data_IF_664538423872
#
_entry.id   IF_664538423872
#
_cell.length_a   1.000
_cell.length_b   1.000
_cell.length_c   1.000
_cell.angle_alpha   90.00
_cell.angle_beta   90.00
_cell.angle_gamma   90.00
#
_symmetry.space_group_name_H-M   'P 1'
#
loop_
_entity.id
_entity.type
_entity.pdbx_description
1 polymer ?
#
# COMPACT_ATOMS: atom_id res chain seq x y z
N UNK A 1 -9.28 4.42 6.55
CA UNK A 1 -9.85 3.97 5.37
C UNK A 1 -8.77 4.30 4.22
N UNK A 2 -8.75 3.81 3.51
CA UNK A 2 -7.93 4.10 2.45
C UNK A 2 -8.05 4.05 0.99
N UNK A 3 -7.75 5.23 0.46
CA UNK A 3 -8.53 5.38 -0.80
C UNK A 3 -7.30 6.14 -2.10
N UNK A 4 -7.41 4.86 -2.93
CA UNK A 4 -6.40 5.23 -4.16
C UNK A 4 -6.86 7.01 -5.15
N UNK A 5 -5.71 7.85 -4.80
CA UNK A 5 -5.70 9.18 -5.76
C UNK A 5 -5.36 9.06 -7.18
N UNK A 6 -5.35 10.28 -7.73
CA UNK A 6 -4.27 10.32 -8.86
C UNK A 6 -3.60 11.30 -8.39
N UNK A 7 -2.32 11.44 -8.58
CA UNK A 7 -0.96 12.01 -7.58
C UNK A 7 -0.15 12.60 -9.09
N UNK A 8 0.52 13.58 -9.42
CA UNK A 8 1.38 14.19 -10.15
C UNK A 8 3.07 14.58 -9.06
N UNK A 9 3.88 14.05 -9.43
CA UNK A 9 4.63 13.47 -8.90
C UNK A 9 6.01 14.25 -9.08
N UNK A 10 6.60 15.80 -8.66
CA UNK A 10 7.67 16.64 -9.38
C UNK A 10 9.10 16.25 -8.59
N UNK A 11 9.43 15.39 -9.38
CA UNK A 11 11.03 15.25 -8.71
C UNK A 11 12.12 16.47 -8.73
N UNK A 12 12.23 17.19 -9.67
CA UNK A 12 13.01 18.40 -9.77
C UNK A 12 12.35 19.56 -10.73
N UNK A 13 13.28 20.56 -10.56
CA UNK A 13 12.60 21.87 -11.04
C UNK A 13 12.69 21.84 -12.87
N UNK A 14 13.16 20.85 -13.64
CA UNK A 14 12.30 20.49 -14.98
C UNK A 14 10.91 20.75 -15.12
N UNK A 15 10.36 20.19 -14.43
CA UNK A 15 8.56 20.04 -14.97
C UNK A 15 8.13 19.41 -15.01
N UNK A 16 9.11 18.38 -15.42
CA UNK A 16 8.58 17.07 -15.67
C UNK A 16 8.08 15.98 -14.32
N UNK A 17 6.71 16.01 -14.75
CA UNK A 17 6.15 14.92 -13.70
C UNK A 17 5.59 13.68 -14.00
N UNK A 18 5.51 12.77 -12.95
CA UNK A 18 4.82 11.19 -13.00
C UNK A 18 3.71 11.59 -12.64
N UNK A 19 2.57 10.69 -13.24
CA UNK A 19 1.27 10.59 -12.86
C UNK A 19 1.45 9.15 -12.20
N UNK A 20 1.54 9.19 -10.91
CA UNK A 20 0.90 7.74 -10.22
C UNK A 20 -0.15 7.72 -9.21
N UNK A 21 -0.91 6.69 -8.79
CA UNK A 21 -1.64 6.31 -8.59
C UNK A 21 -1.43 5.73 -6.41
N UNK A 22 -1.63 7.03 -6.01
CA UNK A 22 -0.38 6.89 -4.32
C UNK A 22 -2.39 6.34 -3.52
N UNK A 23 -1.25 5.68 -2.54
CA UNK A 23 -3.19 5.05 -1.16
C UNK A 23 -2.74 6.41 -0.24
N UNK A 24 -3.83 6.51 -0.15
CA UNK A 24 -4.03 8.12 1.28
C UNK A 24 -4.48 7.13 2.15
N UNK A 25 -4.08 7.44 3.62
CA UNK A 25 -4.59 6.75 4.59
C UNK A 25 -4.63 8.34 5.52
N UNK A 26 -5.41 7.84 6.52
CA UNK A 26 -5.52 8.53 7.79
C UNK A 26 -4.81 9.12 8.48
N UNK A 27 -3.60 8.93 8.06
CA UNK A 27 -1.71 9.47 8.52
C UNK A 27 -1.29 10.19 7.74
N UNK A 28 -1.95 10.34 6.10
CA UNK A 28 -1.58 11.02 4.99
C UNK A 28 -1.24 9.90 4.11
N UNK A 29 -0.22 10.21 3.02
CA UNK A 29 0.12 9.67 1.80
C UNK A 29 0.52 8.69 1.85
N UNK A 30 0.43 7.21 1.84
CA UNK A 30 1.81 6.27 1.85
C UNK A 30 3.13 6.47 0.79
N UNK A 31 3.99 7.14 1.54
CA UNK A 31 5.17 7.57 1.15
C UNK A 31 6.16 6.76 0.41
N UNK A 32 6.39 5.42 1.66
CA UNK A 32 7.08 4.31 0.34
C UNK A 32 6.50 3.67 -0.59
N UNK A 33 5.03 3.67 -0.88
CA UNK A 33 4.09 3.37 -2.02
C UNK A 33 4.83 4.24 -3.28
N UNK A 34 5.10 5.62 -2.87
CA UNK A 34 5.74 6.62 -3.74
C UNK A 34 6.66 6.26 -4.16
N UNK A 35 7.53 6.47 -3.31
CA UNK A 35 8.89 5.99 -3.56
C UNK A 35 9.16 4.59 -4.89
N UNK A 36 8.53 3.50 -4.13
CA UNK A 36 8.91 2.52 -5.06
C UNK A 36 8.09 2.77 -6.77
N UNK A 37 6.74 3.29 -6.88
CA UNK A 37 6.21 3.35 -7.66
C UNK A 37 7.54 4.38 -8.98
N UNK A 38 8.31 5.45 -8.25
CA UNK A 38 9.02 6.65 -8.96
C UNK A 38 10.34 5.10 -9.29
N UNK A 39 10.50 4.45 -8.30
CA UNK A 39 11.69 3.99 -8.69
C UNK A 39 11.76 2.71 -9.26
N UNK A 40 10.39 2.57 -9.62
CA UNK A 40 9.71 1.59 -10.81
C UNK A 40 9.36 1.99 -12.03
N UNK A 41 9.52 3.32 -12.16
CA UNK A 41 8.63 4.19 -13.17
C UNK A 41 9.31 4.02 -14.88
N UNK A 42 10.41 3.55 -14.62
CA UNK A 42 11.15 3.51 -16.09
C UNK A 42 10.21 2.05 -16.90
N UNK A 43 10.47 1.28 -15.93
CA UNK A 43 9.75 -0.45 -15.88
C UNK A 43 8.42 -0.80 -16.26
N UNK A 44 7.51 0.00 -15.49
CA UNK A 44 6.12 -0.46 -15.21
C UNK A 44 5.09 0.21 -15.45
N UNK A 45 3.86 0.08 -16.23
CA UNK A 45 3.06 0.85 -16.71
C UNK A 45 2.08 1.42 -15.82
N UNK A 46 1.22 2.55 -15.73
CA UNK A 46 0.49 2.98 -14.67
C UNK A 46 -0.36 1.81 -14.35
N UNK A 47 -0.98 1.44 -15.06
CA UNK A 47 -1.99 -0.14 -15.36
C UNK A 47 -1.29 -1.29 -14.24
N UNK A 48 0.00 -1.56 -14.16
CA UNK A 48 0.95 -2.38 -13.60
C UNK A 48 0.45 -1.32 -11.62
N UNK A 49 0.51 -0.12 -11.83
CA UNK A 49 1.10 0.31 -10.57
C UNK A 49 -0.61 0.69 -9.45
N UNK A 50 -1.59 0.77 -10.64
CA UNK A 50 -3.01 0.58 -9.87
C UNK A 50 -3.33 -0.79 -9.69
N UNK A 51 -3.02 -1.88 -10.26
CA UNK A 51 -2.94 -3.29 -9.54
C UNK A 51 -2.06 -3.10 -8.34
N UNK A 52 -0.91 -2.53 -8.00
CA UNK A 52 0.03 -2.98 -6.92
C UNK A 52 -0.64 -2.12 -5.99
N UNK A 53 -1.13 -1.20 -6.11
CA UNK A 53 -2.24 -0.21 -5.18
C UNK A 53 -3.46 -0.57 -4.67
N UNK A 54 -4.47 -1.16 -5.60
CA UNK A 54 -5.08 -2.07 -5.21
C UNK A 54 -4.90 -3.30 -4.40
N UNK A 55 -4.15 -3.74 -4.76
CA UNK A 55 -3.42 -5.13 -3.41
C UNK A 55 -2.95 -4.47 -2.39
N UNK A 56 -2.10 -3.44 -1.99
CA UNK A 56 -1.95 -2.78 -1.24
C UNK A 56 -2.98 -2.31 -0.05
N UNK A 57 -4.00 -1.88 -0.52
CA UNK A 57 -5.27 -1.61 0.06
C UNK A 57 -6.02 -2.44 0.42
N UNK A 58 -6.15 -3.42 -0.42
CA UNK A 58 -7.03 -4.91 0.10
C UNK A 58 -6.01 -5.39 1.58
N UNK A 59 -4.39 -5.56 1.38
CA UNK A 59 -3.62 -6.32 2.34
C UNK A 59 -3.80 -5.10 3.77
N UNK A 60 -3.96 -3.87 3.52
CA UNK A 60 -3.99 -2.92 4.88
C UNK A 60 -5.94 -2.79 5.16
N UNK A 61 -6.67 -2.75 4.69
CA UNK A 61 -7.79 -2.91 4.94
C UNK A 61 -7.82 -4.17 5.73
N UNK A 62 -7.46 -5.51 5.17
CA UNK A 62 -7.29 -6.42 5.91
C UNK A 62 -6.72 -6.75 7.47
N UNK A 63 -5.47 -6.32 7.52
CA UNK A 63 -4.82 -6.11 8.72
C UNK A 63 -5.60 -5.15 9.48
N UNK A 64 -5.73 -4.13 8.89
CA UNK A 64 -6.51 -2.99 10.02
C UNK A 64 -7.71 -3.75 10.61
N UNK A 65 -8.64 -4.62 10.16
CA UNK A 65 -9.84 -5.25 10.59
C UNK A 65 -9.41 -6.37 11.46
N UNK A 66 -8.80 -7.63 10.93
CA UNK A 66 -8.05 -8.76 12.05
C UNK A 66 -6.49 -8.15 12.11
N UNK A 67 -6.38 -7.00 13.93
CA UNK A 67 -5.47 -7.11 14.33
C UNK A 67 -4.57 -8.53 14.78
N UNK A 68 -5.64 -9.60 15.09
CA UNK A 68 -4.69 -10.50 15.56
C UNK A 68 -4.05 -11.33 14.61
N UNK A 69 -3.43 -11.29 13.30
CA UNK A 69 -3.21 -11.44 12.09
C UNK A 69 -1.46 -10.59 12.44
N UNK A 70 -1.17 -9.39 12.93
CA UNK A 70 -0.74 -8.10 12.76
C UNK A 70 0.53 -8.62 13.20
N UNK A 71 0.70 -10.03 14.42
CA UNK A 71 2.01 -10.45 14.90
C UNK A 71 1.88 -11.60 14.97
N UNK A 72 2.82 -12.16 13.66
CA UNK A 72 3.10 -13.31 13.18
C UNK A 72 3.90 -14.03 14.39
N UNK A 73 4.61 -13.49 15.60
CA UNK A 73 5.27 -14.04 16.83
C UNK A 73 4.53 -14.34 17.90
N UNK A 74 3.58 -13.62 18.07
CA UNK A 74 2.55 -14.06 18.87
C UNK A 74 1.91 -15.40 19.15
N UNK A 75 2.76 -16.44 19.04
CA UNK A 75 2.58 -17.97 19.24
C UNK A 75 1.71 -18.10 20.47
N UNK A 76 1.93 -17.18 21.32
CA UNK A 76 1.32 -17.11 23.00
C UNK A 76 0.02 -17.53 23.26
N UNK A 77 -1.01 -17.07 22.37
CA UNK A 77 -2.27 -16.86 22.82
C UNK A 77 -3.16 -17.60 22.08
N UNK A 78 -3.01 -19.00 21.24
CA UNK A 78 -4.02 -19.33 20.45
C UNK A 78 -4.35 -20.77 21.41
N UNK A 79 -5.76 -20.36 22.02
CA UNK A 79 -6.47 -21.57 23.00
C UNK A 79 -7.03 -22.41 21.74
N UNK A 80 -6.54 -23.52 22.12
CA UNK A 80 -6.50 -24.76 20.69
C UNK A 80 -8.06 -24.91 20.52
N UNK A 81 -7.83 -24.36 19.14
CA UNK A 81 -8.99 -24.71 18.35
C UNK A 81 -9.16 -26.22 18.02
N UNK A 82 -9.44 -26.83 19.44
CA UNK A 82 -10.41 -28.17 19.27
C UNK A 82 -11.32 -28.80 18.24
N UNK A 83 -10.36 -29.34 17.33
CA UNK A 83 -11.35 -30.06 16.27
C UNK A 83 -12.30 -30.96 16.62
N UNK A 84 -13.32 -30.59 16.80
CA UNK A 84 -14.85 -31.39 17.12
C UNK A 84 -15.83 -31.41 16.15
#
# INVERSE_FOLDING_TARGET
MFVSIRAKVLTDETGVYTEIPPLLAATGVLEPLIDYFLHRSHDRSLEWMRKVTRSVRLFLEYIQINPAERDPLDFTDRPSRAFT
#
